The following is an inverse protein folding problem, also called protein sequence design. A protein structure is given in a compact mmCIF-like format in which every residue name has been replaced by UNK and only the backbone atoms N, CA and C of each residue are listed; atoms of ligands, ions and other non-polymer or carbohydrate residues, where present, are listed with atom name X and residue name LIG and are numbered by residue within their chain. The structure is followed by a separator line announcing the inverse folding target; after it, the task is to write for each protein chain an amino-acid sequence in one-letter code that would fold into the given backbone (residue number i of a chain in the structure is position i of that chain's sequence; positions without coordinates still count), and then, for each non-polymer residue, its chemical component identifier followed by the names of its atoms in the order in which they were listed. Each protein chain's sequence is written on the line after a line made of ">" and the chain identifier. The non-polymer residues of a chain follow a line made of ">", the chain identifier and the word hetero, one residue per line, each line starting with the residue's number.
data_IF_422983896697
#
_entry.id   IF_422983896697
#
_cell.length_a   1.000
_cell.length_b   1.000
_cell.length_c   1.000
_cell.angle_alpha   90.00
_cell.angle_beta   90.00
_cell.angle_gamma   90.00
#
_symmetry.space_group_name_H-M   'P 1'
#
loop_
_entity.id
_entity.type
_entity.pdbx_description
1 polymer ?
#
# COMPACT_ATOMS: atom_id res chain seq x y z
N UNK A 1 14.13 15.77 -15.64
CA UNK A 1 14.16 14.23 -16.63
C UNK A 1 13.16 14.29 -17.02
N UNK A 2 13.15 13.92 -18.69
CA UNK A 2 11.86 13.66 -19.28
C UNK A 2 11.12 12.06 -18.81
N UNK A 3 10.00 12.11 -18.42
CA UNK A 3 9.18 10.63 -18.07
C UNK A 3 8.93 9.89 -19.35
N UNK A 4 9.50 8.98 -19.25
CA UNK A 4 8.93 7.83 -20.19
C UNK A 4 7.82 8.19 -20.66
N UNK A 5 7.40 7.87 -21.96
CA UNK A 5 5.91 8.37 -22.20
C UNK A 5 6.01 7.05 -23.45
N UNK A 6 4.60 6.39 -22.81
CA UNK A 6 4.44 5.46 -23.90
C UNK A 6 2.72 5.62 -24.82
N UNK A 7 2.85 5.97 -25.38
CA UNK A 7 1.40 5.96 -25.72
C UNK A 7 -0.02 5.54 -25.61
N UNK A 8 -0.90 6.49 -24.64
CA UNK A 8 -2.08 5.83 -24.54
C UNK A 8 -1.20 4.87 -23.16
N UNK A 9 -0.47 4.64 -22.56
CA UNK A 9 -0.33 4.30 -21.07
C UNK A 9 0.28 5.34 -20.04
N UNK A 10 -0.38 5.00 -18.87
CA UNK A 10 0.78 5.28 -17.70
C UNK A 10 1.06 4.50 -17.70
N UNK A 11 2.80 5.00 -16.47
CA UNK A 11 3.58 4.38 -16.38
C UNK A 11 3.51 4.30 -14.89
N UNK A 12 3.64 3.21 -13.99
CA UNK A 12 3.92 3.48 -12.60
C UNK A 12 5.11 2.50 -12.09
N UNK A 13 5.73 3.07 -11.01
CA UNK A 13 7.01 2.63 -10.52
C UNK A 13 6.72 2.66 -9.06
N UNK A 14 6.92 1.53 -8.39
CA UNK A 14 7.30 0.81 -6.74
C UNK A 14 8.34 2.11 -5.69
N UNK A 15 7.62 2.67 -4.91
CA UNK A 15 8.93 3.27 -3.96
C UNK A 15 10.08 2.25 -3.87
N UNK A 16 9.90 1.04 -3.25
CA UNK A 16 11.06 -0.23 -3.50
C UNK A 16 11.64 -0.41 -4.23
N UNK A 17 11.79 0.76 -5.55
CA UNK A 17 13.26 0.37 -6.74
C UNK A 17 14.75 0.46 -5.91
N UNK A 18 14.40 1.17 -5.16
CA UNK A 18 15.88 1.78 -4.77
C UNK A 18 15.99 1.09 -3.36
N UNK A 19 16.83 0.79 -2.95
CA UNK A 19 17.58 0.16 -1.32
C UNK A 19 17.36 1.73 -0.73
N UNK A 20 17.25 2.70 -0.73
CA UNK A 20 17.03 3.52 0.44
C UNK A 20 16.00 4.27 1.00
N UNK A 21 16.03 5.22 1.33
CA UNK A 21 14.58 5.25 2.27
C UNK A 21 13.15 5.81 1.48
N UNK A 22 12.65 6.43 2.34
CA UNK A 22 10.87 6.86 1.13
C UNK A 22 11.15 7.64 0.17
N UNK A 23 12.03 8.95 0.69
CA UNK A 23 11.95 10.34 -0.06
C UNK A 23 12.75 10.09 -1.39
N UNK A 24 14.08 9.67 -1.19
CA UNK A 24 15.08 9.45 -2.76
C UNK A 24 14.00 8.68 -3.31
N UNK A 25 13.40 7.52 -3.09
CA UNK A 25 12.99 6.59 -4.10
C UNK A 25 11.57 6.76 -4.36
N UNK A 26 10.60 7.82 -4.10
CA UNK A 26 9.65 8.08 -4.18
C UNK A 26 10.20 9.51 -5.55
N UNK A 27 10.94 10.22 -5.15
CA UNK A 27 11.71 11.02 -6.24
C UNK A 27 12.25 10.81 -7.22
N UNK A 28 12.69 9.68 -7.23
CA UNK A 28 13.24 8.71 -7.90
C UNK A 28 12.04 7.98 -9.62
N UNK A 29 11.17 7.60 -8.66
CA UNK A 29 10.05 7.21 -9.27
C UNK A 29 8.73 8.25 -9.92
N UNK A 30 8.80 9.63 -9.06
CA UNK A 30 8.10 10.35 -9.54
C UNK A 30 8.90 11.20 -11.02
N UNK A 31 10.00 11.40 -10.84
CA UNK A 31 10.32 12.22 -11.93
C UNK A 31 10.64 11.53 -13.42
N UNK A 32 10.18 10.11 -12.96
CA UNK A 32 10.26 8.84 -14.48
C UNK A 32 8.99 8.33 -14.91
N UNK A 33 7.78 8.81 -13.73
CA UNK A 33 6.80 7.90 -14.34
C UNK A 33 5.45 8.49 -13.70
N UNK A 34 4.61 8.55 -14.19
CA UNK A 34 2.97 9.08 -13.87
C UNK A 34 2.24 8.36 -12.77
N UNK A 35 3.02 7.74 -12.26
CA UNK A 35 2.29 6.81 -10.68
C UNK A 35 3.53 6.29 -10.31
N UNK A 36 2.79 6.42 -8.48
CA UNK A 36 4.11 6.25 -7.55
C UNK A 36 3.51 4.73 -6.63
N UNK A 37 3.44 3.86 -6.85
CA UNK A 37 3.22 2.94 -5.86
C UNK A 37 4.20 3.10 -4.48
N UNK A 38 3.37 3.85 -3.19
CA UNK A 38 3.68 3.54 -2.10
C UNK A 38 3.82 2.71 -1.14
N UNK A 39 4.95 2.08 -1.52
CA UNK A 39 4.71 0.95 -0.35
C UNK A 39 5.47 1.23 1.29
N UNK A 40 4.94 0.72 2.36
CA UNK A 40 5.23 1.30 3.43
C UNK A 40 5.21 -0.04 4.19
N UNK A 41 6.45 -0.23 4.53
CA UNK A 41 7.11 -1.88 5.56
C UNK A 41 6.52 -1.40 6.83
N UNK A 42 6.12 -2.15 7.64
CA UNK A 42 6.36 -2.45 9.15
C UNK A 42 7.65 -2.49 9.80
N UNK A 43 8.29 -2.04 11.05
CA UNK A 43 9.54 -1.97 11.41
C UNK A 43 9.12 -3.49 12.02
N UNK A 44 10.61 -4.34 11.12
CA UNK A 44 10.75 -5.86 11.15
C UNK A 44 12.32 -5.81 11.50
N UNK A 45 12.56 -7.03 11.35
CA UNK A 45 13.91 -7.22 11.86
C UNK A 45 14.97 -6.85 10.90
N UNK A 46 14.38 -5.88 10.01
CA UNK A 46 15.73 -5.39 9.29
C UNK A 46 15.62 -4.25 9.19
N UNK A 47 15.47 -3.26 9.88
CA UNK A 47 15.52 -1.97 10.42
C UNK A 47 14.34 -0.72 9.50
N UNK A 48 13.15 -1.65 8.93
CA UNK A 48 12.34 -1.13 8.22
C UNK A 48 11.50 -0.38 9.56
N UNK A 49 10.84 0.87 8.64
CA UNK A 49 10.15 1.59 9.20
C UNK A 49 9.00 2.57 8.67
N UNK A 50 7.85 2.26 8.96
CA UNK A 50 7.21 3.87 8.80
C UNK A 50 7.44 5.10 8.49
N UNK A 51 7.16 5.91 7.16
CA UNK A 51 7.73 7.07 7.09
C UNK A 51 7.33 8.05 7.81
N UNK A 52 8.27 8.69 8.27
CA UNK A 52 8.48 9.64 9.30
C UNK A 52 7.27 10.80 8.78
N UNK A 53 6.08 11.38 9.82
CA UNK A 53 5.14 12.90 8.89
C UNK A 53 5.80 13.67 8.25
N UNK A 54 7.33 13.98 8.73
CA UNK A 54 8.08 14.68 7.71
C UNK A 54 8.45 14.41 6.34
N UNK A 55 8.78 12.82 6.31
CA UNK A 55 9.07 12.12 5.32
C UNK A 55 7.52 12.10 4.01
N UNK A 56 6.29 12.22 4.78
CA UNK A 56 5.15 11.93 4.33
C UNK A 56 4.70 13.40 3.85
N UNK A 57 5.07 14.60 4.18
CA UNK A 57 5.23 15.94 3.76
C UNK A 57 5.82 16.33 2.96
N UNK A 58 7.57 15.65 2.42
CA UNK A 58 8.22 16.15 1.70
C UNK A 58 7.67 15.07 0.15
N UNK A 59 7.21 13.72 0.15
CA UNK A 59 6.22 13.03 -0.80
C UNK A 59 5.53 13.30 -0.96
N UNK A 60 4.62 14.34 -0.57
CA UNK A 60 3.73 15.23 -1.11
C UNK A 60 3.81 16.21 -2.11
N UNK A 61 5.17 16.85 -1.58
CA UNK A 61 5.60 18.02 -2.30
C UNK A 61 6.21 17.55 -3.95
N UNK A 62 6.80 16.15 -3.42
CA UNK A 62 7.14 15.68 -4.76
C UNK A 62 6.26 14.91 -5.46
N UNK A 63 5.14 14.43 -5.54
CA UNK A 63 4.15 14.09 -6.38
C UNK A 63 3.44 15.31 -6.84
N UNK A 64 3.56 16.06 -6.06
CA UNK A 64 2.39 17.33 -7.16
C UNK A 64 3.54 18.45 -7.45
N UNK A 65 4.77 18.33 -7.05
CA UNK A 65 5.94 18.97 -8.42
C UNK A 65 6.16 18.29 -9.76
N UNK A 66 6.18 16.78 -9.67
CA UNK A 66 6.17 16.35 -10.74
C UNK A 66 5.22 15.60 -11.59
N UNK A 67 3.79 16.23 -10.64
CA UNK A 67 2.15 16.02 -11.19
C UNK A 67 2.40 14.51 -11.52
N UNK A 68 2.90 13.71 -10.59
CA UNK A 68 2.25 12.21 -10.35
C UNK A 68 1.53 12.04 -9.65
N UNK A 69 0.66 10.87 -10.03
CA UNK A 69 -0.19 10.06 -9.45
C UNK A 69 0.64 9.26 -8.08
N UNK A 70 -0.38 8.80 -6.98
CA UNK A 70 -0.19 7.85 -5.77
C UNK A 70 -0.87 6.96 -5.62
N UNK A 71 -0.82 6.10 -5.40
CA UNK A 71 -1.63 5.20 -4.72
C UNK A 71 -0.73 4.38 -3.29
N UNK A 72 -1.46 3.90 -2.53
CA UNK A 72 -0.82 2.80 -1.11
C UNK A 72 -0.99 1.70 -1.33
N UNK A 73 0.51 0.88 -1.54
CA UNK A 73 0.64 -0.75 -1.58
C UNK A 73 0.37 -0.80 0.33
N UNK A 74 -1.08 -1.34 0.99
CA UNK A 74 -0.87 -1.76 1.80
C UNK A 74 0.01 -2.98 2.49
N UNK A 75 0.13 -3.09 3.82
CA UNK A 75 0.96 -4.10 4.12
C UNK A 75 1.06 -5.62 3.36
N UNK A 76 1.80 -6.23 2.97
CA UNK A 76 1.89 -7.20 2.28
C UNK A 76 1.87 -8.35 2.94
N UNK A 77 2.09 -8.72 4.45
CA UNK A 77 2.74 -9.36 5.85
C UNK A 77 1.06 -9.98 5.97
N UNK A 78 0.28 -10.19 5.22
CA UNK A 78 -1.24 -10.51 5.34
C UNK A 78 -1.49 -11.78 5.58
N UNK A 79 -2.04 -11.60 6.53
CA UNK A 79 -2.48 -13.35 7.06
C UNK A 79 -3.95 -12.97 7.46
N UNK A 80 -4.98 -13.61 6.69
CA UNK A 80 -6.20 -14.48 6.63
C UNK A 80 -6.72 -15.93 6.85
N UNK A 81 -5.36 -16.26 6.92
CA UNK A 81 -5.74 -17.97 7.93
C UNK A 81 -6.82 -17.79 9.09
N UNK A 82 -6.41 -17.03 9.79
CA UNK A 82 -7.54 -16.68 11.33
C UNK A 82 -7.72 -15.19 11.46
N UNK A 83 -8.92 -15.65 12.12
CA UNK A 83 -9.73 -14.05 12.38
C UNK A 83 -8.56 -13.28 13.06
N UNK A 84 -7.49 -13.80 14.29
CA UNK A 84 -6.43 -13.05 14.72
C UNK A 84 -5.39 -12.44 14.34
N UNK A 85 -4.89 -12.62 13.08
CA UNK A 85 -4.25 -12.57 11.92
C UNK A 85 -5.19 -11.49 11.24
N UNK A 86 -5.87 -11.52 11.04
CA UNK A 86 -7.21 -10.46 9.76
C UNK A 86 -7.14 -9.53 10.99
N UNK A 87 -7.72 -9.67 12.32
CA UNK A 87 -7.55 -8.18 13.19
C UNK A 87 -6.03 -7.53 13.17
N UNK A 88 -5.42 -8.21 13.45
CA UNK A 88 -3.62 -7.80 13.52
C UNK A 88 -3.40 -6.89 12.31
N UNK A 89 -3.85 -7.01 11.09
CA UNK A 89 -4.05 -6.62 9.73
C UNK A 89 -4.99 -5.30 9.97
N UNK A 90 -5.88 -5.36 10.29
CA UNK A 90 -6.60 -4.52 10.56
C UNK A 90 -5.89 -2.84 11.33
N UNK A 91 -5.35 -3.29 12.30
CA UNK A 91 -4.60 -2.69 12.97
C UNK A 91 -3.54 -1.79 12.40
N UNK A 92 -2.93 -2.44 11.79
CA UNK A 92 -1.66 -1.80 10.52
C UNK A 92 -2.40 -1.45 10.00
N UNK A 93 -2.99 -1.75 8.55
CA UNK A 93 -3.86 -0.96 7.60
C UNK A 93 -4.26 0.54 8.10
N UNK A 94 -4.60 0.48 9.30
CA UNK A 94 -5.15 1.75 9.96
C UNK A 94 -4.33 2.82 10.35
N UNK A 95 -3.37 2.43 11.08
CA UNK A 95 -1.63 3.26 11.01
C UNK A 95 -1.34 3.99 9.78
N UNK A 96 -1.08 2.89 8.63
CA UNK A 96 -0.92 3.22 6.83
C UNK A 96 -1.77 4.42 6.53
N UNK A 97 -3.16 3.78 6.73
CA UNK A 97 -4.43 4.86 6.11
C UNK A 97 -4.23 6.25 6.80
N UNK A 98 -4.21 6.36 8.23
CA UNK A 98 -3.39 7.77 8.72
C UNK A 98 -2.68 8.59 8.66
N UNK A 99 -1.52 7.64 8.51
CA UNK A 99 0.09 8.20 8.07
C UNK A 99 0.03 8.75 6.75
N UNK A 100 -1.03 8.04 5.58
CA UNK A 100 -1.22 8.62 4.03
C UNK A 100 -2.10 9.05 4.13
N UNK A 101 -3.13 9.52 4.55
CA UNK A 101 -4.13 10.07 4.59
C UNK A 101 -3.96 11.62 3.71
N UNK A 102 -2.94 12.46 4.16
CA UNK A 102 -2.75 14.10 3.95
C UNK A 102 -2.28 13.89 2.39
N UNK A 103 -1.98 12.85 1.64
CA UNK A 103 -1.59 12.61 0.75
C UNK A 103 -2.39 12.56 -0.60
N UNK A 104 -3.50 11.92 -0.15
CA UNK A 104 -4.73 12.26 -1.05
C UNK A 104 -4.49 11.09 -2.19
N UNK A 105 -4.54 9.31 -1.89
CA UNK A 105 -3.99 8.76 -2.74
C UNK A 105 -5.16 8.50 -3.49
N UNK A 106 -5.05 8.02 -4.81
CA UNK A 106 -6.22 7.48 -5.57
C UNK A 106 -6.50 6.47 -5.19
N UNK A 107 -5.84 5.52 -4.65
CA UNK A 107 -6.31 4.06 -4.38
C UNK A 107 -5.56 3.64 -3.57
N UNK A 108 -6.06 3.01 -2.46
CA UNK A 108 -5.22 1.67 -1.65
C UNK A 108 -4.80 0.27 -2.01
N UNK A 109 -3.88 -0.23 -2.10
CA UNK A 109 -3.98 -1.76 -2.55
C UNK A 109 -4.04 -2.63 -1.55
N UNK A 110 -4.67 -3.72 -1.28
CA UNK A 110 -4.86 -4.51 -0.32
C UNK A 110 -3.88 -6.58 -0.95
N UNK A 111 -3.42 -6.57 -0.79
CA UNK A 111 -3.94 -8.28 -0.82
C UNK A 111 -4.31 -9.61 0.44
N UNK A 112 -5.21 -10.25 0.23
CA UNK A 112 -5.39 -11.10 0.83
C UNK A 112 -4.75 -12.71 0.53
N UNK A 113 -4.07 -12.58 1.85
CA UNK A 113 -3.39 -13.94 1.73
C UNK A 113 -4.01 -14.87 2.80
N UNK A 114 -3.62 -16.20 2.14
CA UNK A 114 -3.74 -17.42 3.09
C UNK A 114 -2.72 -18.61 3.32
N UNK A 115 -1.76 -18.10 3.97
CA UNK A 115 -0.75 -18.31 3.88
C UNK A 115 -0.36 -20.34 4.37
N UNK A 116 -1.77 -20.90 4.89
CA UNK A 116 -1.76 -22.32 4.45
C UNK A 116 -2.24 -22.97 3.29
N UNK A 117 -2.98 -22.31 2.60
CA UNK A 117 -3.18 -22.58 1.40
C UNK A 117 -2.17 -22.33 -0.52
N UNK A 118 -1.04 -21.77 0.49
CA UNK A 118 0.44 -21.61 -0.47
C UNK A 118 0.29 -22.80 -1.03
N UNK A 119 0.72 -23.24 -2.19
CA UNK A 119 0.78 -24.36 -3.20
C UNK A 119 0.00 -25.70 -2.66
N UNK A 120 -0.93 -25.65 -1.93
CA UNK A 120 -1.90 -26.44 -1.81
C UNK A 120 -3.08 -26.50 -3.32
N UNK A 121 -3.56 -25.50 -3.60
CA UNK A 121 -4.41 -25.63 -5.01
C UNK A 121 -5.60 -25.29 -4.02
N UNK A 122 -6.15 -25.26 -3.03
CA UNK A 122 -7.15 -25.13 -1.81
C UNK A 122 -7.84 -23.60 -1.78
N UNK A 123 -9.04 -24.20 -1.54
CA UNK A 123 -9.90 -22.09 -1.51
C UNK A 123 -10.02 -22.17 0.32
N UNK A 124 -10.34 -20.86 0.19
CA UNK A 124 -10.45 -20.72 1.72
C UNK A 124 -11.93 -21.11 2.18
N UNK A 125 -11.73 -22.02 3.78
CA UNK A 125 -12.96 -22.66 4.17
C UNK A 125 -13.81 -21.18 3.96
N UNK A 126 -15.28 -22.06 4.49
CA UNK A 126 -16.46 -20.93 4.66
C UNK A 126 -16.33 -19.49 6.11
N UNK A 127 -15.57 -20.48 6.79
CA UNK A 127 -15.48 -19.20 7.97
C UNK A 127 -14.35 -18.35 7.58
N UNK A 128 -13.26 -18.70 7.01
CA UNK A 128 -12.26 -18.10 6.51
C UNK A 128 -12.48 -16.53 5.59
N UNK A 129 -13.81 -16.85 4.76
CA UNK A 129 -14.54 -16.13 3.31
C UNK A 129 -15.28 -15.26 4.47
N UNK A 130 -16.20 -15.71 5.67
CA UNK A 130 -16.91 -14.91 6.25
C UNK A 130 -15.58 -13.71 7.14
N UNK A 131 -15.14 -14.21 7.94
CA UNK A 131 -14.13 -13.27 8.65
C UNK A 131 -13.47 -12.41 7.89
N UNK A 132 -13.08 -12.82 6.60
CA UNK A 132 -12.36 -11.81 5.59
C UNK A 132 -13.35 -11.15 5.42
N UNK A 133 -13.91 -11.13 4.75
CA UNK A 133 -15.57 -10.29 4.64
C UNK A 133 -15.58 -9.18 5.44
N UNK A 134 -15.57 -9.72 6.36
CA UNK A 134 -15.88 -8.47 8.13
C UNK A 134 -14.74 -7.87 8.03
N UNK A 135 -13.50 -8.38 7.94
CA UNK A 135 -12.19 -7.45 7.91
C UNK A 135 -11.79 -6.65 7.09
N UNK A 136 -12.75 -6.79 5.66
CA UNK A 136 -12.33 -6.21 4.31
C UNK A 136 -13.35 -4.45 4.54
N UNK A 137 -14.61 -5.47 5.19
CA UNK A 137 -15.77 -3.81 5.60
C UNK A 137 -14.99 -3.12 6.72
N UNK A 138 -14.21 -3.52 7.81
CA UNK A 138 -13.38 -2.81 9.21
C UNK A 138 -12.28 -1.99 8.11
N UNK A 139 -11.43 -2.64 7.26
CA UNK A 139 -10.54 -1.93 6.33
C UNK A 139 -10.89 -1.11 5.47
N UNK A 140 -12.14 -1.23 4.69
CA UNK A 140 -12.34 -0.02 3.93
C UNK A 140 -12.97 1.40 4.56
N UNK A 141 -13.51 0.98 5.99
CA UNK A 141 -13.95 2.08 7.15
C UNK A 141 -12.86 2.44 7.69
N UNK A 142 -11.78 1.95 7.56
CA UNK A 142 -10.93 2.76 7.93
C UNK A 142 -9.62 3.89 7.06
N UNK A 143 -10.08 3.64 5.82
CA UNK A 143 -9.60 4.73 4.68
C UNK A 143 -10.46 5.80 4.74
N UNK A 144 -10.00 6.76 4.26
CA UNK A 144 -10.30 8.04 3.93
C UNK A 144 -11.50 8.43 2.91
N UNK A 145 -11.77 7.22 1.73
CA UNK A 145 -12.51 7.03 0.86
C UNK A 145 -12.51 5.59 0.95
N UNK A 146 -13.63 4.72 1.47
CA UNK A 146 -13.80 3.50 1.23
C UNK A 146 -13.54 2.77 -0.27
N UNK A 147 -14.24 3.39 -1.10
CA UNK A 147 -14.64 3.37 -2.50
C UNK A 147 -12.71 2.88 -2.97
N UNK A 148 -11.51 3.61 -2.40
CA UNK A 148 -10.68 3.56 -2.82
C UNK A 148 -9.87 2.11 -2.44
N UNK A 149 -10.49 1.37 -2.04
CA UNK A 149 -9.68 0.19 -1.64
C UNK A 149 -9.86 -0.62 -2.92
N UNK A 150 -8.91 -1.18 -3.25
CA UNK A 150 -8.58 -1.86 -4.50
C UNK A 150 -8.15 -3.75 -3.94
N UNK A 151 -8.63 -4.74 -4.00
CA UNK A 151 -8.40 -6.33 -3.40
C UNK A 151 -8.06 -7.12 -4.64
#
# INVERSE_FOLDING_TARGET
>A
MRKYVIPNMRLGATSFLLHETYVPAVRFAAERCDDVALLLVEPGERNEYLATPGEIVEIGRIIAGERATLHVHLPTDADFDTWEGARSMIGKIRRVAELTGPLDPHSFVLHVDFPSLHGTGGEPSAEQQEWTAEALREIAACLPAPERLAV
#
